data_IF_163871147815
#
_entry.id   IF_163871147815
#
_cell.length_a   1.000
_cell.length_b   1.000
_cell.length_c   1.000
_cell.angle_alpha   90.00
_cell.angle_beta   90.00
_cell.angle_gamma   90.00
#
_symmetry.space_group_name_H-M   'P 1'
#
loop_
_entity.id
_entity.type
_entity.pdbx_description
1 polymer ?
#
# COMPACT_ATOMS: atom_id res chain seq x y z
N UNK A 1 36.12 41.09 40.68
CA UNK A 1 35.38 39.77 40.54
C UNK A 1 35.10 39.30 39.23
N UNK A 2 35.58 38.54 38.83
CA UNK A 2 35.74 37.94 37.56
C UNK A 2 35.61 36.53 37.14
N UNK A 3 34.24 36.47 36.91
CA UNK A 3 33.40 35.19 37.07
C UNK A 3 33.99 34.74 35.59
N UNK A 4 34.39 33.79 35.29
CA UNK A 4 35.31 33.45 33.84
C UNK A 4 34.40 32.57 33.06
N UNK A 5 34.87 32.79 31.65
CA UNK A 5 33.75 32.55 30.52
C UNK A 5 33.88 31.22 30.48
N UNK A 6 34.57 30.34 31.04
CA UNK A 6 34.15 28.75 31.11
C UNK A 6 33.22 28.34 31.93
N UNK A 7 32.72 28.87 33.20
CA UNK A 7 32.13 28.98 34.03
C UNK A 7 29.94 29.04 33.88
N UNK A 8 30.40 30.01 32.55
CA UNK A 8 28.87 30.76 31.55
C UNK A 8 28.83 29.30 30.67
N UNK A 9 29.77 28.59 30.23
CA UNK A 9 29.31 28.07 29.04
C UNK A 9 28.95 26.40 29.63
N UNK A 10 29.72 26.32 31.06
CA UNK A 10 28.89 25.20 31.61
C UNK A 10 27.82 25.11 32.60
N UNK A 11 27.44 26.36 32.34
CA UNK A 11 25.72 25.86 33.21
C UNK A 11 25.03 26.28 31.88
N UNK A 12 25.27 26.64 30.80
CA UNK A 12 24.17 26.73 29.80
C UNK A 12 24.02 25.31 29.25
N UNK A 13 25.10 24.65 29.25
CA UNK A 13 25.20 23.44 28.58
C UNK A 13 24.23 22.53 29.52
N UNK A 14 23.87 22.99 30.97
CA UNK A 14 23.38 21.50 31.92
C UNK A 14 21.72 22.20 32.19
N UNK A 15 21.54 23.42 31.37
CA UNK A 15 20.31 24.09 30.81
C UNK A 15 19.30 23.57 29.72
N UNK A 16 20.44 23.49 28.82
CA UNK A 16 20.23 22.72 27.56
C UNK A 16 20.09 21.19 27.43
N UNK A 17 19.99 20.85 28.38
CA UNK A 17 19.84 19.30 28.37
C UNK A 17 18.90 18.56 29.44
N UNK A 18 18.39 19.31 30.01
CA UNK A 18 16.89 19.11 30.93
C UNK A 18 15.75 19.42 29.92
N UNK A 19 15.54 19.94 28.85
CA UNK A 19 14.47 20.32 28.52
C UNK A 19 13.72 19.64 26.86
N UNK A 20 14.66 18.27 26.40
CA UNK A 20 14.66 17.69 25.15
C UNK A 20 14.49 16.52 25.58
N UNK A 21 13.96 15.95 26.22
CA UNK A 21 12.85 15.09 26.26
C UNK A 21 11.70 15.16 26.46
N UNK A 22 11.16 14.93 25.22
CA UNK A 22 9.69 14.61 25.28
C UNK A 22 9.50 13.38 25.83
N UNK A 23 8.78 13.38 27.16
CA UNK A 23 8.30 12.30 27.60
C UNK A 23 7.62 11.30 26.35
N UNK A 24 8.15 10.17 25.67
CA UNK A 24 8.08 9.75 24.99
C UNK A 24 7.13 8.32 25.59
N UNK A 25 5.23 9.32 25.47
CA UNK A 25 4.73 8.25 26.11
C UNK A 25 4.31 7.31 25.00
N UNK A 26 5.13 6.03 26.08
CA UNK A 26 4.80 4.65 25.41
C UNK A 26 3.03 4.90 25.23
N UNK A 27 2.86 4.74 23.91
CA UNK A 27 1.01 4.08 23.42
C UNK A 27 1.13 3.06 23.86
N UNK A 28 0.45 2.39 25.32
CA UNK A 28 0.30 1.14 25.02
C UNK A 28 -0.32 0.48 23.39
N UNK A 29 0.47 -0.66 23.40
CA UNK A 29 0.82 -1.88 22.27
C UNK A 29 -0.73 -2.07 21.62
N UNK A 30 -1.66 -2.78 22.53
CA UNK A 30 -2.64 -2.77 22.61
C UNK A 30 -3.49 -1.82 22.30
N UNK A 31 -4.09 -0.46 21.59
CA UNK A 31 -4.61 0.41 21.08
C UNK A 31 -4.75 -0.34 19.56
N UNK A 32 -5.80 -1.49 19.51
CA UNK A 32 -6.02 -1.86 18.68
C UNK A 32 -7.29 -0.68 17.62
N UNK A 33 -6.78 0.03 16.52
CA UNK A 33 -8.19 0.83 15.90
C UNK A 33 -9.24 0.27 15.80
N UNK A 34 -10.00 1.03 16.64
CA UNK A 34 -11.38 0.40 16.15
C UNK A 34 -12.12 0.77 14.94
N UNK A 35 -11.81 0.51 13.53
CA UNK A 35 -12.14 0.87 12.79
C UNK A 35 -13.59 0.51 12.53
N UNK A 36 -14.45 1.15 12.46
CA UNK A 36 -16.19 1.23 12.33
C UNK A 36 -16.13 -0.47 11.16
N UNK A 37 -17.18 -0.80 11.70
CA UNK A 37 -17.15 -2.39 11.26
C UNK A 37 -17.46 -2.53 9.44
N UNK A 38 -18.03 -1.35 8.98
CA UNK A 38 -18.32 -0.83 7.96
C UNK A 38 -17.18 -0.76 6.69
N UNK A 39 -16.14 0.52 7.69
CA UNK A 39 -14.74 0.91 6.74
C UNK A 39 -13.79 -0.46 7.01
N UNK A 40 -14.08 -1.40 7.87
CA UNK A 40 -12.88 -2.60 7.44
C UNK A 40 -13.52 -3.59 6.23
N UNK A 41 -14.96 -3.05 5.78
CA UNK A 41 -15.38 -4.24 4.66
C UNK A 41 -14.16 -3.74 3.32
N UNK A 42 -13.88 -1.91 3.30
CA UNK A 42 -13.24 -1.65 2.49
C UNK A 42 -11.87 -1.31 2.83
N UNK A 43 -11.33 -1.68 3.61
CA UNK A 43 -10.00 -2.02 4.00
C UNK A 43 -9.29 -3.69 4.10
N UNK A 44 -11.06 -4.27 3.67
CA UNK A 44 -10.45 -5.77 3.69
C UNK A 44 -9.65 -6.07 2.84
N UNK A 45 -8.36 -6.84 2.90
CA UNK A 45 -7.48 -8.23 2.47
C UNK A 45 -8.28 -8.62 1.50
N UNK A 46 -8.16 -8.62 0.16
CA UNK A 46 -8.26 -9.82 -0.78
C UNK A 46 -7.56 -10.69 -0.85
N UNK A 47 -7.85 -11.88 -0.01
CA UNK A 47 -6.69 -13.04 0.47
C UNK A 47 -6.29 -13.86 -1.00
N UNK A 48 -7.32 -13.54 -1.89
CA UNK A 48 -6.87 -14.11 -3.36
C UNK A 48 -7.15 -13.21 -4.86
N UNK A 49 -5.97 -13.05 -5.13
CA UNK A 49 -5.27 -13.04 -6.27
C UNK A 49 -6.13 -13.69 -7.30
N UNK A 50 -6.38 -13.64 -8.58
CA UNK A 50 -5.97 -14.79 -9.61
C UNK A 50 -7.97 -15.24 -9.60
N UNK A 51 -9.00 -14.34 -8.99
CA UNK A 51 -10.12 -14.73 -9.77
C UNK A 51 -10.57 -14.25 -10.77
N UNK A 52 -10.67 -15.49 -11.83
CA UNK A 52 -11.91 -15.78 -12.82
C UNK A 52 -13.25 -15.77 -12.63
N UNK A 53 -13.98 -15.50 -12.95
CA UNK A 53 -15.64 -16.27 -12.55
C UNK A 53 -17.00 -15.11 -13.76
N UNK A 54 -17.90 -15.91 -13.72
CA UNK A 54 -19.08 -14.99 -14.63
C UNK A 54 -19.88 -14.92 -13.12
N UNK A 55 -20.08 -13.33 -13.04
CA UNK A 55 -20.72 -12.63 -11.63
C UNK A 55 -22.35 -12.94 -11.86
N UNK A 56 -23.01 -13.51 -11.33
CA UNK A 56 -24.66 -12.93 -11.14
C UNK A 56 -24.86 -11.76 -11.57
N UNK A 57 -25.55 -11.26 -12.86
CA UNK A 57 -26.25 -10.59 -12.93
C UNK A 57 -27.38 -10.61 -12.54
N UNK A 58 -27.67 -9.55 -11.56
CA UNK A 58 -29.07 -8.70 -11.48
C UNK A 58 -29.62 -7.61 -12.23
N UNK A 59 -30.84 -7.64 -12.90
CA UNK A 59 -31.28 -7.44 -14.35
C UNK A 59 -30.90 -7.63 -15.40
N UNK A 60 -30.53 -6.19 -15.88
CA UNK A 60 -30.06 -6.50 -17.66
C UNK A 60 -28.85 -5.23 -18.44
N UNK A 61 -27.94 -6.28 -18.42
CA UNK A 61 -26.51 -5.31 -19.25
C UNK A 61 -27.04 -5.11 -20.49
N UNK A 62 -26.94 -3.85 -20.99
CA UNK A 62 -27.30 -3.01 -22.13
C UNK A 62 -26.34 -3.58 -23.62
N UNK A 63 -26.89 -4.55 -24.49
CA UNK A 63 -26.17 -5.49 -25.21
C UNK A 63 -25.30 -4.32 -26.22
N UNK A 64 -25.42 -3.47 -26.12
CA UNK A 64 -24.28 -1.97 -26.69
C UNK A 64 -23.13 -2.25 -25.71
N UNK A 65 -23.16 -2.61 -24.61
CA UNK A 65 -21.79 -2.62 -23.84
C UNK A 65 -20.99 -3.57 -24.26
N UNK A 66 -19.81 -3.47 -24.51
CA UNK A 66 -19.11 -4.19 -25.57
C UNK A 66 -17.41 -3.63 -24.67
N UNK A 67 -16.66 -4.83 -24.40
CA UNK A 67 -15.67 -4.65 -23.93
C UNK A 67 -15.18 -4.72 -22.47
N UNK A 68 -14.14 -4.03 -21.84
CA UNK A 68 -13.95 -4.17 -20.72
C UNK A 68 -13.21 -3.02 -19.88
N UNK A 69 -13.87 -3.01 -18.70
CA UNK A 69 -13.65 -2.12 -17.46
C UNK A 69 -12.38 -2.30 -16.88
N UNK A 70 -11.24 -1.84 -16.53
CA UNK A 70 -10.38 -2.14 -15.65
C UNK A 70 -10.52 -1.44 -14.30
N UNK A 71 -10.19 -1.53 -13.46
CA UNK A 71 -10.19 -0.75 -11.82
C UNK A 71 -8.44 -1.30 -11.42
N UNK A 72 -8.01 -0.09 -10.97
CA UNK A 72 -6.96 -0.76 -9.90
C UNK A 72 -7.23 0.10 -8.49
N UNK A 73 -6.80 -0.35 -7.56
CA UNK A 73 -7.38 -0.03 -5.96
C UNK A 73 -6.04 -1.00 -5.40
N UNK A 74 -5.78 -0.49 -3.71
CA UNK A 74 -5.27 -1.29 -2.52
C UNK A 74 -6.06 -2.31 -2.55
N UNK A 75 -5.31 -3.85 -2.32
CA UNK A 75 -5.78 -4.99 -2.42
C UNK A 75 -5.43 -6.07 -1.74
N UNK A 76 -4.18 -5.53 -0.68
CA UNK A 76 -3.60 -6.75 0.19
C UNK A 76 -2.83 -5.50 1.18
N UNK A 77 -3.72 -5.35 2.30
CA UNK A 77 -3.72 -4.64 3.62
C UNK A 77 -2.51 -5.47 4.40
N UNK A 78 -2.41 -6.88 4.48
CA UNK A 78 -1.85 -7.13 5.61
C UNK A 78 -1.00 -8.37 5.34
N UNK A 79 0.24 -9.05 5.93
CA UNK A 79 1.29 -9.44 5.09
C UNK A 79 2.01 -10.59 6.60
N UNK A 80 1.85 -11.90 7.03
CA UNK A 80 2.15 -12.16 8.10
C UNK A 80 1.02 -11.74 9.30
N UNK A 81 1.86 -11.03 10.65
CA UNK A 81 1.90 -10.09 11.59
C UNK A 81 1.34 -8.32 11.55
N UNK A 82 2.02 -8.20 9.92
CA UNK A 82 2.01 -6.67 9.95
C UNK A 82 0.75 -5.97 8.88
N UNK A 83 0.55 -5.04 9.36
CA UNK A 83 -1.02 -4.27 8.62
C UNK A 83 -0.39 -2.82 8.15
N UNK A 84 -0.55 -2.59 6.89
CA UNK A 84 -0.45 -0.83 7.00
C UNK A 84 -1.33 -0.36 7.32
N UNK A 85 -0.91 0.69 7.26
CA UNK A 85 -1.73 1.93 8.35
C UNK A 85 -2.68 2.76 7.32
N UNK A 86 -2.69 2.64 5.91
CA UNK A 86 -3.18 3.83 5.02
C UNK A 86 -4.00 3.27 4.09
N UNK A 87 -4.49 3.68 3.76
CA UNK A 87 -5.61 2.82 2.23
C UNK A 87 -4.58 2.67 1.04
N UNK A 88 -4.16 4.05 0.61
CA UNK A 88 -3.11 3.58 -0.38
C UNK A 88 -1.98 3.11 0.13
N UNK A 89 -1.67 2.11 0.94
CA UNK A 89 -0.28 1.87 1.23
C UNK A 89 -0.40 0.10 0.94
N UNK A 90 -1.70 0.02 0.73
CA UNK A 90 -1.90 -1.65 0.13
C UNK A 90 -1.73 -2.09 -1.59
N UNK A 91 -1.22 -3.09 -1.14
CA UNK A 91 -0.99 -3.89 -2.73
C UNK A 91 -1.93 -3.30 -3.95
N UNK A 92 -1.41 -2.93 -5.09
CA UNK A 92 -2.37 -2.71 -6.06
C UNK A 92 -2.96 -4.38 -6.26
N UNK A 93 -4.52 -4.17 -6.80
CA UNK A 93 -5.39 -5.00 -7.16
C UNK A 93 -5.72 -4.90 -8.69
N UNK A 94 -5.84 -5.33 -9.45
CA UNK A 94 -6.22 -4.75 -10.82
C UNK A 94 -7.60 -5.75 -10.66
N UNK A 95 -8.58 -5.35 -10.87
CA UNK A 95 -10.02 -5.89 -11.51
C UNK A 95 -10.34 -5.44 -13.13
N UNK A 96 -10.67 -6.48 -13.43
CA UNK A 96 -11.42 -6.53 -15.09
C UNK A 96 -13.02 -6.70 -14.82
N UNK A 97 -13.88 -6.60 -15.42
CA UNK A 97 -14.90 -6.46 -16.13
C UNK A 97 -15.38 -6.45 -17.31
N UNK A 98 -15.25 -7.94 -18.24
CA UNK A 98 -15.74 -8.12 -19.83
C UNK A 98 -16.90 -8.04 -19.64
N UNK A 99 -17.84 -7.16 -21.01
CA UNK A 99 -19.10 -7.40 -21.72
C UNK A 99 -18.55 -7.82 -22.98
N UNK A 100 -19.31 -9.03 -23.28
CA UNK A 100 -19.19 -9.54 -24.42
C UNK A 100 -20.82 -10.60 -24.66
N UNK A 101 -20.51 -11.06 -26.27
CA UNK A 101 -21.66 -11.84 -26.22
C UNK A 101 -22.47 -12.99 -25.01
N UNK A 102 -21.48 -13.32 -24.99
CA UNK A 102 -21.08 -14.81 -24.06
C UNK A 102 -21.45 -14.14 -22.18
N UNK A 103 -21.43 -13.19 -21.91
CA UNK A 103 -22.04 -12.28 -20.58
C UNK A 103 -21.14 -11.47 -20.32
N UNK A 104 -20.94 -11.48 -18.89
CA UNK A 104 -20.36 -10.87 -18.22
C UNK A 104 -19.09 -12.01 -17.55
N UNK A 105 -17.64 -11.50 -17.67
CA UNK A 105 -16.70 -11.83 -16.65
C UNK A 105 -15.84 -10.68 -16.00
N UNK A 106 -15.54 -11.39 -14.70
CA UNK A 106 -14.80 -10.63 -13.69
C UNK A 106 -13.63 -11.95 -13.47
N UNK A 107 -12.29 -10.52 -13.33
CA UNK A 107 -11.24 -11.59 -13.15
C UNK A 107 -10.29 -10.22 -12.33
N UNK A 108 -9.38 -10.75 -11.63
CA UNK A 108 -8.55 -9.56 -10.72
C UNK A 108 -7.19 -10.15 -10.71
N UNK A 109 -6.01 -9.46 -10.37
CA UNK A 109 -5.10 -9.93 -9.98
C UNK A 109 -4.01 -8.98 -9.37
N UNK A 110 -2.94 -9.32 -8.61
CA UNK A 110 -2.28 -8.24 -7.87
C UNK A 110 -1.06 -7.60 -8.60
N UNK A 111 -1.22 -6.25 -8.68
CA UNK A 111 0.28 -5.85 -9.34
C UNK A 111 1.66 -6.65 -8.79
N UNK A 112 2.13 -7.20 -9.18
CA UNK A 112 3.73 -8.05 -9.08
C UNK A 112 4.60 -6.96 -8.99
N UNK A 113 4.66 -6.02 -8.24
CA UNK A 113 6.43 -5.04 -8.22
C UNK A 113 7.00 -5.91 -7.30
N UNK A 114 8.27 -5.16 -7.28
CA UNK A 114 9.05 -5.92 -6.80
C UNK A 114 9.18 -6.23 -5.42
N UNK A 115 8.67 -5.01 -4.47
CA UNK A 115 8.11 -5.16 -3.18
C UNK A 115 7.00 -6.26 -2.79
N UNK A 116 5.87 -6.89 -3.61
CA UNK A 116 4.80 -7.32 -3.71
C UNK A 116 5.82 -9.00 -3.75
N UNK A 117 6.59 -9.24 -4.67
CA UNK A 117 7.37 -10.64 -5.09
C UNK A 117 8.44 -10.76 -3.69
N UNK A 118 9.19 -9.55 -3.26
CA UNK A 118 9.84 -9.91 -2.13
C UNK A 118 9.44 -10.30 -0.26
N UNK A 119 8.20 -9.28 -0.64
CA UNK A 119 7.08 -9.60 0.81
C UNK A 119 6.29 -10.53 0.63
N UNK A 120 5.87 -11.49 -0.66
CA UNK A 120 5.49 -12.47 -0.87
C UNK A 120 6.64 -13.98 -0.39
N UNK A 121 7.38 -13.36 -1.42
CA UNK A 121 8.55 -14.60 -0.76
C UNK A 121 8.76 -15.01 0.66
N UNK A 122 9.35 -13.88 1.35
CA UNK A 122 9.39 -13.90 2.96
C UNK A 122 8.05 -14.29 3.83
N UNK A 123 6.79 -14.13 3.70
CA UNK A 123 5.58 -14.22 4.28
C UNK A 123 4.87 -13.28 5.57
N UNK A 124 5.80 -11.86 4.73
CA UNK A 124 6.04 -10.76 5.82
C UNK A 124 6.53 -9.54 4.79
N UNK A 125 5.90 -8.47 5.55
CA UNK A 125 6.13 -7.21 5.20
C UNK A 125 7.53 -6.40 5.48
N UNK A 126 8.41 -6.01 4.38
CA UNK A 126 9.88 -6.02 4.38
C UNK A 126 10.35 -4.26 4.47
N UNK A 127 9.25 -3.60 3.19
CA UNK A 127 9.33 -2.40 2.99
C UNK A 127 8.46 -1.65 3.51
N UNK A 128 9.15 -0.21 3.82
CA UNK A 128 8.41 1.02 4.06
C UNK A 128 7.58 1.57 3.09
N UNK A 129 6.49 1.72 2.98
CA UNK A 129 4.94 2.51 1.99
C UNK A 129 5.04 4.01 2.45
N UNK A 130 4.06 4.84 1.68
CA UNK A 130 4.26 6.10 1.83
C UNK A 130 3.95 6.39 2.60
N UNK A 131 2.80 5.66 3.69
CA UNK A 131 2.38 6.51 5.41
C UNK A 131 3.05 4.81 6.58
N UNK A 132 3.28 4.06 6.33
CA UNK A 132 3.56 2.89 7.20
C UNK A 132 5.50 2.38 6.67
N UNK A 133 5.93 2.76 8.00
CA UNK A 133 7.41 2.32 8.00
C UNK A 133 7.48 0.92 8.03
N UNK A 134 8.72 0.66 7.69
CA UNK A 134 9.24 -0.81 8.13
C UNK A 134 8.99 -0.87 8.92
N UNK A 135 8.69 -2.84 9.42
CA UNK A 135 8.70 -3.52 10.68
C UNK A 135 9.94 -3.66 11.03
N UNK A 136 10.22 -3.36 12.55
CA UNK A 136 11.39 -3.83 13.33
C UNK A 136 11.75 -2.38 14.29
N UNK A 137 11.15 -1.34 14.39
CA UNK A 137 11.37 -0.31 15.12
C UNK A 137 12.14 1.23 14.86
N UNK A 138 12.55 1.41 15.52
CA UNK A 138 13.50 2.80 15.37
C UNK A 138 14.06 2.90 14.45
N UNK A 139 15.39 1.71 15.17
CA UNK A 139 16.84 1.57 14.37
C UNK A 139 16.74 1.31 13.16
N UNK A 140 15.50 0.44 12.43
CA UNK A 140 15.65 0.15 11.04
C UNK A 140 14.78 1.08 10.54
N UNK A 141 14.46 2.27 10.61
CA UNK A 141 14.04 3.42 10.10
C UNK A 141 14.38 4.85 10.63
N UNK A 142 16.10 4.38 10.90
CA UNK A 142 16.90 5.87 11.14
C UNK A 142 17.05 5.96 9.67
N UNK A 143 17.26 7.47 9.97
CA UNK A 143 17.53 7.60 8.35
C UNK A 143 16.17 7.62 7.23
N UNK A 144 15.18 7.32 7.64
CA UNK A 144 13.99 7.20 6.44
C UNK A 144 14.79 6.21 5.55
N UNK A 145 13.25 5.29 5.13
CA UNK A 145 13.20 4.56 4.32
C UNK A 145 12.75 4.77 2.98
N UNK A 146 13.28 4.75 1.63
CA UNK A 146 12.91 4.62 0.48
C UNK A 146 11.51 4.18 0.45
N UNK A 147 10.37 4.55 0.19
CA UNK A 147 8.99 4.02 -0.25
C UNK A 147 9.09 3.04 -1.48
N UNK A 148 8.92 1.88 -1.29
CA UNK A 148 8.28 1.12 -2.53
C UNK A 148 6.93 1.61 -3.14
N UNK A 149 6.83 1.51 -4.38
CA UNK A 149 5.66 1.30 -4.97
C UNK A 149 4.83 -0.32 -4.70
N UNK A 150 3.17 0.15 -4.66
CA UNK A 150 2.27 -0.56 -4.37
C UNK A 150 1.66 -0.72 -5.91
N UNK A 151 1.99 0.35 -6.51
CA UNK A 151 1.23 0.75 -7.81
C UNK A 151 -0.49 0.28 -7.92
N UNK A 152 -1.06 0.76 -6.52
CA UNK A 152 -2.17 0.36 -6.23
C UNK A 152 -3.27 1.69 -6.46
N UNK A 153 -2.89 2.48 -7.18
CA UNK A 153 -4.06 3.63 -7.69
C UNK A 153 -4.41 3.71 -9.02
N UNK A 154 -3.88 3.67 -9.26
CA UNK A 154 -4.50 4.16 -11.55
C UNK A 154 -4.20 2.70 -12.12
N UNK A 155 -5.11 2.60 -12.93
CA UNK A 155 -4.81 1.71 -13.86
C UNK A 155 -5.24 2.50 -15.57
N UNK A 156 -4.48 2.37 -16.41
CA UNK A 156 -5.02 2.62 -17.84
C UNK A 156 -4.22 2.12 -18.85
N UNK A 157 -5.15 2.17 -20.14
CA UNK A 157 -4.60 1.98 -21.25
C UNK A 157 -3.61 2.54 -22.11
N UNK A 158 -2.68 2.18 -22.47
CA UNK A 158 -1.86 2.81 -23.30
C UNK A 158 -1.10 2.06 -24.81
N UNK A 159 -1.64 2.44 -25.76
CA UNK A 159 -1.21 1.38 -27.21
C UNK A 159 -1.29 0.14 -26.61
N UNK A 160 -2.59 -0.33 -26.52
CA UNK A 160 -2.92 -1.88 -26.03
C UNK A 160 -2.22 -2.35 -25.31
N UNK A 161 -1.71 -1.76 -24.13
CA UNK A 161 -1.55 -2.14 -22.85
C UNK A 161 -1.91 -1.29 -21.31
N UNK A 162 -1.71 -2.02 -20.86
CA UNK A 162 -2.28 -1.62 -19.40
C UNK A 162 -1.25 -1.03 -19.02
N UNK A 163 -0.95 0.55 -18.18
CA UNK A 163 0.19 0.33 -17.25
C UNK A 163 -0.95 0.85 -15.57
N UNK A 164 -0.62 0.36 -14.70
CA UNK A 164 -0.24 0.36 -13.59
C UNK A 164 0.57 0.75 -12.70
N UNK A 165 0.19 2.05 -12.01
CA UNK A 165 1.06 2.80 -11.19
C UNK A 165 0.35 3.30 -9.84
N UNK A 166 1.14 4.09 -8.92
CA UNK A 166 0.94 4.97 -7.93
C UNK A 166 1.97 6.18 -8.21
N UNK A 167 1.65 7.65 -7.02
CA UNK A 167 2.08 9.09 -7.80
C UNK A 167 3.66 9.38 -7.97
N UNK A 168 4.52 7.85 -7.05
CA UNK A 168 5.69 8.18 -6.92
C UNK A 168 6.52 7.14 -7.09
N UNK A 169 5.94 5.92 -7.91
CA UNK A 169 7.02 4.61 -8.50
C UNK A 169 6.65 4.70 -9.84
N UNK A 170 7.49 3.31 -9.96
CA UNK A 170 7.27 3.17 -11.47
C UNK A 170 6.23 2.86 -11.86
N UNK A 171 6.38 2.75 -13.77
CA UNK A 171 4.69 1.79 -14.03
C UNK A 171 4.94 0.79 -14.33
N UNK A 172 3.82 0.21 -14.23
CA UNK A 172 4.34 -1.41 -14.53
C UNK A 172 3.20 -1.75 -15.42
N UNK A 173 3.38 -2.55 -16.80
CA UNK A 173 3.04 -2.82 -17.47
C UNK A 173 2.38 -4.08 -17.40
N UNK A 174 1.04 -4.18 -17.62
CA UNK A 174 -0.18 -5.13 -16.91
C UNK A 174 -0.62 -5.61 -18.68
N UNK A 175 -0.62 -7.33 -18.80
CA UNK A 175 -1.23 -7.72 -20.07
C UNK A 175 -2.68 -7.23 -20.24
N UNK A 176 -3.44 -7.15 -20.75
CA UNK A 176 -4.69 -6.51 -21.01
C UNK A 176 -5.67 -7.90 -20.43
N UNK A 177 -5.38 -8.75 -20.81
CA UNK A 177 -6.17 -10.34 -21.02
C UNK A 177 -5.99 -11.11 -20.37
N UNK A 178 -4.91 -11.32 -19.27
CA UNK A 178 -3.98 -12.16 -18.74
C UNK A 178 -3.90 -11.24 -17.10
N UNK A 179 -3.93 -10.60 -17.19
CA UNK A 179 -3.66 -8.98 -15.64
C UNK A 179 -2.26 -9.88 -15.31
N UNK A 180 -1.72 -10.49 -16.06
CA UNK A 180 -0.06 -10.44 -15.71
C UNK A 180 0.75 -9.45 -15.77
N UNK A 181 1.63 -8.87 -14.75
CA UNK A 181 2.60 -8.15 -14.58
C UNK A 181 3.31 -8.17 -15.42
N UNK A 182 4.22 -7.44 -16.37
CA UNK A 182 4.88 -8.09 -17.56
C UNK A 182 6.29 -7.14 -17.62
N UNK A 183 6.46 -6.04 -16.62
CA UNK A 183 7.89 -5.50 -15.98
C UNK A 183 7.31 -4.20 -16.08
N UNK A 184 8.41 -3.12 -15.69
CA UNK A 184 8.91 -1.84 -15.91
C UNK A 184 8.98 -0.97 -16.57
#
# INVERSE_FOLDING_TARGET
MTNSRRQFITSTAAVAASTILPTAQSRPANQQWQVAPEWLKLLGTSETGGRDYAPTVVGRVDPALRGALYRNGPGLFERGQHRVRHLLDGDGLIQRLSFTDAGVRYQNAFVKTEKFLEEEAAGTRLHATWTTRKPGGFLRNLGGGISRSQAGVTVYPVHGKLIARDETGPCFEIDPESLATRGT
#
